data_IF_783944893227
#
_entry.id   IF_783944893227
#
_cell.length_a   1.000
_cell.length_b   1.000
_cell.length_c   1.000
_cell.angle_alpha   90.00
_cell.angle_beta   90.00
_cell.angle_gamma   90.00
#
_symmetry.space_group_name_H-M   'P 1'
#
loop_
_entity.id
_entity.type
_entity.pdbx_description
1 polymer ?
#
# COMPACT_ATOMS: atom_id res chain seq x y z
N UNK A 1 -20.67 -14.85 -31.18
CA UNK A 1 -19.74 -15.09 -29.90
C UNK A 1 -20.07 -16.63 -29.66
N UNK A 2 -19.35 -17.10 -28.74
CA UNK A 2 -18.77 -18.29 -28.10
C UNK A 2 -19.78 -18.11 -26.83
N UNK A 3 -21.00 -19.46 -26.76
CA UNK A 3 -21.79 -19.75 -26.18
C UNK A 3 -20.95 -19.55 -24.58
N UNK A 4 -20.31 -20.11 -24.61
CA UNK A 4 -19.31 -20.14 -23.29
C UNK A 4 -18.97 -18.84 -22.72
N UNK A 5 -18.55 -17.64 -23.57
CA UNK A 5 -18.00 -16.55 -23.36
C UNK A 5 -19.64 -15.67 -22.66
N UNK A 6 -20.48 -15.94 -23.32
CA UNK A 6 -21.63 -15.49 -23.18
C UNK A 6 -22.48 -15.52 -21.92
N UNK A 7 -21.98 -17.11 -20.77
CA UNK A 7 -22.30 -17.33 -19.76
C UNK A 7 -21.27 -16.81 -18.59
N UNK A 8 -20.00 -16.66 -18.97
CA UNK A 8 -19.32 -16.07 -17.96
C UNK A 8 -19.38 -14.27 -17.60
N UNK A 9 -20.67 -14.06 -18.33
CA UNK A 9 -21.63 -12.78 -18.23
C UNK A 9 -22.59 -12.93 -17.61
N UNK A 10 -22.94 -13.72 -16.84
CA UNK A 10 -24.41 -14.05 -16.10
C UNK A 10 -23.97 -13.33 -14.48
N UNK A 11 -24.55 -12.75 -14.59
CA UNK A 11 -24.16 -12.71 -12.93
C UNK A 11 -26.02 -12.85 -12.23
N UNK A 12 -25.75 -12.26 -10.82
CA UNK A 12 -26.99 -12.24 -10.06
C UNK A 12 -27.53 -11.18 -10.16
N UNK A 13 -29.02 -10.92 -10.14
CA UNK A 13 -29.66 -9.73 -10.23
C UNK A 13 -28.97 -8.62 -9.49
N UNK A 14 -29.17 -7.46 -9.76
CA UNK A 14 -28.48 -6.19 -8.71
C UNK A 14 -27.21 -5.78 -8.80
N UNK A 15 -26.43 -6.75 -9.82
CA UNK A 15 -25.21 -7.03 -9.80
C UNK A 15 -24.78 -5.74 -10.68
N UNK A 16 -23.50 -5.02 -10.66
CA UNK A 16 -22.84 -4.05 -11.80
C UNK A 16 -21.75 -4.58 -11.90
N UNK A 17 -21.61 -4.27 -13.52
CA UNK A 17 -20.07 -4.66 -14.21
C UNK A 17 -19.13 -4.13 -13.44
N UNK A 18 -18.35 -5.08 -13.49
CA UNK A 18 -16.56 -4.44 -13.59
C UNK A 18 -15.89 -4.90 -14.71
N UNK A 19 -15.31 -3.65 -16.12
CA UNK A 19 -14.93 -3.94 -16.82
C UNK A 19 -13.71 -4.62 -16.95
N UNK A 20 -13.06 -4.99 -17.98
CA UNK A 20 -11.78 -6.29 -17.52
C UNK A 20 -10.90 -5.96 -18.89
N UNK A 21 -10.06 -4.76 -18.83
CA UNK A 21 -9.54 -4.45 -20.29
C UNK A 21 -8.75 -5.45 -20.90
N UNK A 22 -8.20 -6.57 -20.13
CA UNK A 22 -7.33 -7.47 -20.08
C UNK A 22 -8.22 -8.55 -21.62
N UNK A 23 -9.07 -9.53 -20.96
CA UNK A 23 -9.74 -10.31 -21.69
C UNK A 23 -10.99 -10.17 -22.45
N UNK A 24 -11.82 -9.29 -21.93
CA UNK A 24 -13.49 -8.45 -21.79
C UNK A 24 -14.24 -9.65 -21.57
N UNK A 25 -13.91 -10.29 -20.41
CA UNK A 25 -14.18 -11.35 -20.21
C UNK A 25 -14.79 -10.31 -18.34
N UNK A 26 -16.10 -9.55 -18.38
CA UNK A 26 -16.22 -8.70 -16.97
C UNK A 26 -16.41 -9.47 -15.65
N UNK A 27 -15.74 -8.97 -14.49
CA UNK A 27 -16.03 -9.55 -13.32
C UNK A 27 -17.61 -8.51 -13.04
N UNK A 28 -17.60 -8.63 -11.61
CA UNK A 28 -19.10 -8.32 -11.15
C UNK A 28 -18.89 -7.56 -9.46
N UNK A 29 -19.95 -6.50 -9.59
CA UNK A 29 -19.89 -6.27 -7.76
C UNK A 29 -21.65 -6.25 -7.48
N UNK A 30 -21.74 -7.06 -6.29
CA UNK A 30 -23.18 -6.55 -5.84
C UNK A 30 -22.88 -6.20 -3.99
N UNK A 31 -23.80 -5.35 -3.87
CA UNK A 31 -23.39 -4.58 -2.83
C UNK A 31 -22.43 -4.21 -2.59
N UNK A 32 -21.75 -4.72 -1.34
CA UNK A 32 -20.39 -4.54 -0.85
C UNK A 32 -19.24 -5.45 -1.41
N UNK A 33 -19.37 -6.45 -2.49
CA UNK A 33 -18.74 -7.15 -2.99
C UNK A 33 -18.37 -7.62 -4.19
N UNK A 34 -17.05 -7.84 -4.15
CA UNK A 34 -16.00 -7.42 -5.72
C UNK A 34 -15.34 -8.73 -6.12
N UNK A 35 -16.29 -8.81 -7.20
CA UNK A 35 -15.52 -10.07 -7.81
C UNK A 35 -14.47 -10.16 -9.36
N UNK A 36 -13.34 -10.34 -9.28
CA UNK A 36 -12.56 -10.14 -10.38
C UNK A 36 -11.82 -11.85 -10.76
N UNK A 37 -10.93 -12.06 -11.44
CA UNK A 37 -10.41 -12.71 -11.54
C UNK A 37 -9.25 -13.12 -11.00
N UNK A 38 -8.88 -14.81 -10.96
CA UNK A 38 -7.31 -15.00 -9.63
C UNK A 38 -6.12 -14.33 -9.56
N UNK A 39 -5.70 -14.54 -11.42
CA UNK A 39 -4.37 -13.83 -11.64
C UNK A 39 -3.87 -12.18 -12.02
N UNK A 40 -3.56 -11.31 -10.87
CA UNK A 40 -3.01 -10.51 -10.42
C UNK A 40 -2.89 -9.78 -11.62
N UNK A 41 -2.43 -10.23 -13.10
CA UNK A 41 -2.13 -9.57 -14.16
C UNK A 41 -3.60 -9.30 -14.74
N UNK A 42 -5.09 -9.36 -14.83
CA UNK A 42 -6.11 -9.19 -14.65
C UNK A 42 -6.88 -8.68 -13.76
N UNK A 43 -6.61 -8.97 -11.97
CA UNK A 43 -7.12 -8.52 -10.88
C UNK A 43 -7.43 -7.01 -11.19
N UNK A 44 -5.87 -6.61 -11.12
CA UNK A 44 -5.63 -5.28 -10.83
C UNK A 44 -5.62 -4.31 -11.44
N UNK A 45 -6.09 -4.22 -12.90
CA UNK A 45 -6.87 -2.78 -13.57
C UNK A 45 -8.05 -3.32 -13.38
N UNK A 46 -8.98 -4.35 -13.11
CA UNK A 46 -10.34 -3.81 -12.81
C UNK A 46 -10.41 -3.33 -11.29
N UNK A 47 -9.58 -3.71 -10.41
CA UNK A 47 -9.54 -3.04 -8.81
C UNK A 47 -8.78 -2.02 -8.81
N UNK A 48 -8.08 -1.23 -9.79
CA UNK A 48 -7.82 0.28 -10.01
C UNK A 48 -8.80 0.73 -10.27
N UNK A 49 -10.11 0.60 -11.61
CA UNK A 49 -11.38 0.91 -12.15
C UNK A 49 -12.25 1.27 -10.56
N UNK A 50 -12.00 0.18 -10.07
CA UNK A 50 -13.49 0.32 -8.88
C UNK A 50 -12.91 1.04 -8.02
N UNK A 51 -11.61 1.05 -7.35
CA UNK A 51 -11.54 2.17 -6.46
C UNK A 51 -11.35 3.69 -7.12
N UNK A 52 -10.59 3.63 -8.37
CA UNK A 52 -10.77 5.23 -8.55
C UNK A 52 -11.84 5.63 -9.64
N UNK A 53 -12.77 4.96 -9.51
CA UNK A 53 -14.14 5.23 -9.87
C UNK A 53 -15.23 5.07 -8.94
N UNK A 54 -15.67 3.87 -9.35
CA UNK A 54 -17.06 4.00 -8.11
C UNK A 54 -16.73 3.86 -6.31
N UNK A 55 -15.92 3.83 -6.27
CA UNK A 55 -15.35 3.77 -5.13
C UNK A 55 -14.14 5.04 -4.68
N UNK A 56 -14.13 5.59 -5.14
CA UNK A 56 -13.44 6.65 -5.43
C UNK A 56 -13.90 8.08 -3.99
N UNK A 57 -14.80 8.04 -3.50
CA UNK A 57 -15.57 8.62 -2.07
C UNK A 57 -14.64 8.07 -1.02
N UNK A 58 -14.34 6.89 -0.92
CA UNK A 58 -13.39 6.28 -0.06
C UNK A 58 -12.53 6.86 -0.26
N UNK A 59 -11.53 7.51 -1.11
CA UNK A 59 -10.15 7.60 -1.13
C UNK A 59 -10.25 8.59 0.45
N UNK A 60 -8.86 8.72 0.56
CA UNK A 60 -8.54 9.64 1.83
C UNK A 60 -9.43 9.21 3.31
N UNK A 61 -10.79 8.57 3.07
CA UNK A 61 -11.48 8.48 4.33
C UNK A 61 -10.50 7.64 5.33
N UNK A 62 -9.78 6.69 5.35
CA UNK A 62 -8.82 6.53 6.28
C UNK A 62 -7.11 7.39 6.08
N UNK A 63 -7.19 8.76 6.23
CA UNK A 63 -6.43 9.64 6.40
C UNK A 63 -4.86 9.49 7.21
N UNK A 64 -4.03 7.90 6.82
CA UNK A 64 -2.91 7.65 7.37
C UNK A 64 -2.01 7.64 6.36
N UNK A 65 -1.03 8.89 6.57
CA UNK A 65 -0.44 9.29 5.21
C UNK A 65 1.14 8.63 6.33
N UNK A 66 1.98 8.34 5.10
CA UNK A 66 3.36 7.29 5.54
C UNK A 66 4.17 8.35 5.12
N UNK A 67 5.25 8.30 5.91
CA UNK A 67 6.78 8.72 5.32
C UNK A 67 8.05 7.52 5.72
N UNK A 68 8.72 7.14 4.83
CA UNK A 68 10.00 6.24 4.85
C UNK A 68 11.03 6.84 4.87
N UNK A 69 12.78 6.53 5.29
CA UNK A 69 13.69 6.73 4.41
C UNK A 69 14.43 4.91 4.22
N UNK A 70 15.36 5.00 3.36
CA UNK A 70 16.21 3.92 3.08
C UNK A 70 17.09 4.06 4.04
N UNK A 71 17.21 2.95 5.22
CA UNK A 71 18.32 2.70 5.82
C UNK A 71 19.95 1.83 5.52
N UNK A 72 20.93 2.20 5.25
CA UNK A 72 21.54 0.92 4.79
C UNK A 72 22.31 0.32 5.80
N UNK A 73 22.55 -0.71 5.76
CA UNK A 73 23.63 -1.37 6.61
C UNK A 73 23.43 -1.30 7.94
N UNK A 74 22.22 -0.96 8.33
CA UNK A 74 21.21 -1.35 9.91
C UNK A 74 21.11 -2.71 10.01
N UNK A 75 21.78 -3.34 10.69
CA UNK A 75 21.12 -4.24 11.44
C UNK A 75 19.55 -4.24 12.37
N UNK A 76 18.04 -4.54 12.01
CA UNK A 76 17.14 -4.27 12.68
C UNK A 76 16.96 -4.23 14.05
N UNK A 77 18.30 -4.90 15.08
CA UNK A 77 17.64 -4.78 16.65
C UNK A 77 18.75 -3.15 16.91
N UNK A 78 19.51 -2.55 15.72
CA UNK A 78 20.06 -1.26 16.46
C UNK A 78 18.61 -0.24 15.93
N UNK A 79 17.68 -0.30 14.97
CA UNK A 79 16.43 0.13 14.99
C UNK A 79 15.21 -0.02 16.26
N UNK A 80 15.16 -1.16 17.01
CA UNK A 80 14.06 -0.95 17.66
C UNK A 80 14.06 -0.16 18.95
N UNK A 81 15.41 0.19 19.44
CA UNK A 81 15.22 1.17 20.26
C UNK A 81 14.16 2.24 20.08
N UNK A 82 14.90 2.89 18.63
CA UNK A 82 14.18 4.31 18.05
C UNK A 82 12.77 4.01 17.49
N UNK A 83 12.52 2.48 17.11
CA UNK A 83 11.43 2.70 17.14
C UNK A 83 10.54 2.19 18.01
N UNK A 84 10.57 1.53 19.40
CA UNK A 84 10.00 1.76 20.50
C UNK A 84 9.33 3.34 20.87
N UNK A 85 10.67 3.96 20.72
CA UNK A 85 10.43 5.43 21.46
C UNK A 85 9.54 6.15 20.78
N UNK A 86 9.84 6.06 19.47
CA UNK A 86 8.45 6.62 18.31
C UNK A 86 7.22 6.69 18.99
N UNK A 87 7.22 5.28 19.00
CA UNK A 87 5.59 4.63 19.09
C UNK A 87 5.12 5.71 19.98
N UNK A 88 6.27 5.11 21.49
CA UNK A 88 5.93 6.08 22.52
C UNK A 88 5.74 7.11 22.52
N UNK A 89 6.30 8.45 22.15
CA UNK A 89 6.30 9.58 21.91
C UNK A 89 5.11 10.24 21.03
N UNK A 90 5.21 9.40 19.92
CA UNK A 90 4.06 9.80 19.31
C UNK A 90 2.72 9.15 19.38
N UNK A 91 1.67 9.44 20.34
CA UNK A 91 0.36 9.01 20.37
C UNK A 91 -0.44 8.32 18.61
N UNK A 92 -0.56 7.53 18.34
CA UNK A 92 -1.42 7.36 16.94
C UNK A 92 -0.45 7.01 15.75
N UNK A 93 0.62 7.22 16.05
CA UNK A 93 2.01 6.72 14.84
C UNK A 93 2.19 5.59 15.19
N UNK A 94 2.60 5.08 13.86
CA UNK A 94 3.18 3.10 13.80
C UNK A 94 3.99 3.38 12.94
N UNK A 95 5.42 2.41 13.49
CA UNK A 95 6.98 2.79 12.64
C UNK A 95 6.55 0.94 12.08
N UNK A 96 6.95 0.93 10.73
CA UNK A 96 7.48 0.17 10.33
C UNK A 96 8.82 -0.22 9.62
N UNK A 97 9.23 -1.26 9.57
CA UNK A 97 10.61 -1.67 9.11
C UNK A 97 10.51 -2.65 8.12
N UNK A 98 11.10 -2.33 7.09
CA UNK A 98 10.47 -3.62 5.85
C UNK A 98 11.93 -3.91 5.18
N UNK A 99 12.68 -5.03 6.13
CA UNK A 99 13.97 -5.58 5.13
C UNK A 99 14.25 -6.05 3.75
N UNK A 100 15.00 -5.77 2.50
CA UNK A 100 15.25 -6.35 1.52
C UNK A 100 16.21 -6.22 1.48
N UNK A 101 16.81 -7.49 0.49
CA UNK A 101 18.08 -8.21 0.16
C UNK A 101 18.54 -7.93 -1.04
N UNK A 102 17.59 -7.46 -2.36
CA UNK A 102 17.79 -7.60 -3.99
C UNK A 102 17.48 -6.62 -3.87
N UNK A 103 16.87 -5.53 -3.66
CA UNK A 103 16.56 -4.38 -4.68
C UNK A 103 17.98 -3.76 -5.58
N UNK A 104 17.09 -3.39 -7.22
CA UNK A 104 17.89 -3.08 -7.90
C UNK A 104 19.01 -2.01 -8.05
N UNK A 105 18.48 -1.25 -6.94
CA UNK A 105 19.17 0.25 -6.55
C UNK A 105 19.68 0.50 -5.25
N UNK A 106 19.42 -0.22 -4.20
CA UNK A 106 19.95 -0.27 -2.93
C UNK A 106 20.26 -1.38 -2.50
N UNK A 107 20.19 -2.37 -2.87
CA UNK A 107 20.50 -3.89 -2.40
C UNK A 107 19.62 -3.80 -1.30
N UNK A 108 20.60 -4.47 -0.20
CA UNK A 108 20.54 -4.88 1.34
C UNK A 108 20.24 -3.84 2.08
N UNK A 109 19.34 -3.87 2.30
CA UNK A 109 18.58 -2.10 3.07
C UNK A 109 17.44 -2.31 3.88
N UNK A 110 16.95 -1.51 5.22
CA UNK A 110 15.97 -1.45 5.80
C UNK A 110 14.91 -0.29 5.41
N UNK A 111 14.16 -0.45 4.53
CA UNK A 111 13.03 0.86 4.80
C UNK A 111 12.46 0.86 5.98
N UNK A 112 12.30 2.40 6.56
CA UNK A 112 12.40 2.49 7.92
C UNK A 112 11.30 3.23 8.28
N UNK A 113 9.74 3.91 8.63
CA UNK A 113 8.98 4.79 7.68
C UNK A 113 8.06 5.04 8.93
N UNK A 114 7.22 5.67 9.56
CA UNK A 114 6.40 6.03 10.31
C UNK A 114 4.80 6.44 9.48
N UNK A 115 4.14 5.78 10.06
CA UNK A 115 2.55 6.04 10.04
C UNK A 115 1.14 6.66 10.49
N UNK A 116 0.64 7.42 9.95
CA UNK A 116 -0.86 7.88 10.97
C UNK A 116 -1.18 9.01 10.49
N UNK A 117 -1.86 10.31 11.59
CA UNK A 117 -2.09 11.16 11.15
C UNK A 117 -0.93 12.04 10.43
N UNK A 118 -1.33 12.97 9.60
CA UNK A 118 -0.66 13.86 8.28
C UNK A 118 0.01 14.73 9.81
N UNK A 119 -0.21 15.66 10.68
CA UNK A 119 0.60 16.36 11.25
C UNK A 119 1.41 15.34 12.75
N UNK A 120 1.03 14.47 13.02
CA UNK A 120 1.65 13.28 13.87
C UNK A 120 2.42 12.45 13.33
N UNK A 121 2.57 12.13 11.94
CA UNK A 121 3.77 11.64 11.52
C UNK A 121 4.76 12.75 10.62
N UNK A 122 4.38 13.99 10.64
CA UNK A 122 5.71 14.89 9.88
C UNK A 122 6.75 15.25 11.64
N UNK A 123 5.79 15.53 12.50
CA UNK A 123 6.88 15.52 13.69
C UNK A 123 7.58 13.89 13.92
N UNK A 124 6.85 12.79 14.17
CA UNK A 124 7.40 11.57 14.15
C UNK A 124 8.60 11.30 13.18
N UNK A 125 8.46 11.71 11.86
CA UNK A 125 9.41 11.34 10.88
C UNK A 125 10.84 12.61 10.94
N UNK A 126 10.17 13.66 11.63
CA UNK A 126 11.78 14.70 11.57
C UNK A 126 12.30 13.96 12.72
N UNK A 127 11.68 13.61 14.34
CA UNK A 127 12.49 12.77 14.94
C UNK A 127 13.23 11.42 14.88
N UNK A 128 12.53 10.25 14.13
CA UNK A 128 13.06 9.42 13.16
C UNK A 128 14.32 10.06 12.52
N UNK A 129 14.61 11.01 11.48
CA UNK A 129 15.51 11.33 10.70
C UNK A 129 16.66 11.83 11.64
N UNK A 130 16.46 12.73 12.87
CA UNK A 130 17.63 13.49 13.58
C UNK A 130 17.86 12.50 14.28
N UNK A 131 17.19 11.21 14.98
CA UNK A 131 18.24 10.15 15.51
C UNK A 131 18.73 8.94 14.55
N UNK A 132 18.59 8.46 13.92
CA UNK A 132 19.42 7.86 12.76
C UNK A 132 20.63 8.55 12.63
N UNK A 133 21.32 7.49 12.20
CA UNK A 133 22.78 7.79 12.08
C UNK A 133 23.31 9.07 10.83
N UNK A 134 24.12 9.73 10.77
CA UNK A 134 24.56 10.52 9.50
C UNK A 134 25.29 9.71 8.11
N UNK A 135 24.36 10.05 7.30
CA UNK A 135 24.68 9.31 6.22
C UNK A 135 24.19 8.12 5.88
N UNK A 136 23.59 7.40 7.12
CA UNK A 136 23.92 5.96 6.64
C UNK A 136 21.99 5.67 5.95
N UNK A 137 21.38 6.91 5.90
CA UNK A 137 19.98 6.89 5.37
C UNK A 137 19.85 7.84 4.37
N UNK A 138 18.15 7.73 2.80
CA UNK A 138 18.34 8.81 2.42
C UNK A 138 16.51 8.74 1.99
N UNK A 139 16.18 9.85 2.11
CA UNK A 139 14.25 9.74 2.06
C UNK A 139 14.24 8.26 0.98
N UNK A 140 13.20 7.81 0.96
CA UNK A 140 12.39 6.64 0.21
C UNK A 140 11.61 7.42 -1.00
N UNK A 141 11.53 6.96 -2.13
CA UNK A 141 10.73 7.20 -3.14
C UNK A 141 9.47 7.39 -3.03
N UNK A 142 8.58 8.10 -2.58
CA UNK A 142 6.98 8.13 -2.53
C UNK A 142 6.51 7.80 -3.84
#
# INVERSE_FOLDING_TARGET
ANQQRLNMGMFPQGSAIIPNPYNRIPGFSIRQHHFVPGFPVMAWPMLEWALDGPLAHLHGQGHQVERAVIVRHAMESDLTPLMEDIEQRFPGVKVFSLPSVDHPVWGRHIELGVKGDSAAVSEAFDYLRAHLPEGSWEDAPK
#
